data_IF_680013379948
#
_entry.id   IF_680013379948
#
_cell.length_a   1.000
_cell.length_b   1.000
_cell.length_c   1.000
_cell.angle_alpha   90.00
_cell.angle_beta   90.00
_cell.angle_gamma   90.00
#
_symmetry.space_group_name_H-M   'P 1'
#
loop_
_entity.id
_entity.type
_entity.pdbx_description
1 polymer ?
#
# COMPACT_ATOMS: atom_id res chain seq x y z
N UNK A 1 -28.42 11.25 9.58
CA UNK A 1 -27.99 11.40 7.97
C UNK A 1 -26.83 11.39 7.75
N UNK A 2 -26.02 12.36 8.64
CA UNK A 2 -24.58 12.67 8.37
C UNK A 2 -23.37 11.12 7.82
N UNK A 3 -23.82 10.50 8.90
CA UNK A 3 -23.13 9.04 8.82
C UNK A 3 -23.57 7.94 7.61
N UNK A 4 -24.78 8.07 7.52
CA UNK A 4 -25.03 7.47 5.93
C UNK A 4 -24.52 8.04 4.53
N UNK A 5 -24.38 9.27 4.96
CA UNK A 5 -24.13 9.96 3.56
C UNK A 5 -22.83 9.76 3.46
N UNK A 6 -21.64 10.21 4.56
CA UNK A 6 -20.44 9.82 4.44
C UNK A 6 -19.97 8.02 3.88
N UNK A 7 -20.63 6.82 4.60
CA UNK A 7 -21.00 5.95 4.00
C UNK A 7 -21.08 5.76 2.49
N UNK A 8 -22.32 5.84 2.24
CA UNK A 8 -22.58 5.87 0.82
C UNK A 8 -21.28 6.89 0.02
N UNK A 9 -20.82 7.54 0.42
CA UNK A 9 -19.94 8.02 -0.61
C UNK A 9 -18.45 7.32 -0.48
N UNK A 10 -18.14 6.81 0.66
CA UNK A 10 -16.78 5.92 0.59
C UNK A 10 -17.11 5.14 -0.38
N UNK A 11 -18.18 3.95 0.06
CA UNK A 11 -18.57 3.11 -0.70
C UNK A 11 -18.68 3.50 -2.61
N UNK A 12 -19.05 4.51 -3.14
CA UNK A 12 -18.94 5.18 -4.11
C UNK A 12 -17.85 5.11 -4.51
N UNK A 13 -16.49 5.90 -3.95
CA UNK A 13 -15.65 5.94 -4.08
C UNK A 13 -14.38 4.49 -4.34
N UNK A 14 -15.12 3.58 -3.39
CA UNK A 14 -14.42 2.10 -3.43
C UNK A 14 -14.79 1.88 -4.74
N UNK A 15 -16.11 1.82 -5.59
CA UNK A 15 -16.72 0.83 -6.52
C UNK A 15 -15.70 1.66 -7.71
N UNK A 16 -15.58 3.08 -7.41
CA UNK A 16 -15.25 3.50 -8.54
C UNK A 16 -14.05 2.99 -9.46
N UNK A 17 -13.76 3.29 -7.87
CA UNK A 17 -11.59 3.08 -8.16
C UNK A 17 -11.60 1.53 -8.43
N UNK A 18 -12.55 0.53 -7.92
CA UNK A 18 -12.41 -0.90 -8.07
C UNK A 18 -12.53 -1.32 -9.82
N UNK A 19 -13.59 -0.47 -10.43
CA UNK A 19 -13.74 -0.22 -11.83
C UNK A 19 -13.27 0.56 -12.18
N UNK A 20 -12.00 1.30 -12.21
CA UNK A 20 -11.35 2.06 -12.85
C UNK A 20 -9.65 0.84 -12.81
N UNK A 21 -9.70 0.41 -11.43
CA UNK A 21 -8.63 -0.52 -11.55
C UNK A 21 -8.23 -2.06 -12.37
N UNK A 22 -10.13 -2.45 -12.30
CA UNK A 22 -10.27 -3.36 -13.38
C UNK A 22 -9.89 -2.93 -15.48
N UNK A 23 -10.39 -1.69 -15.13
CA UNK A 23 -10.09 -1.38 -16.51
C UNK A 23 -8.47 -1.65 -16.43
N UNK A 24 -7.43 -0.48 -16.12
CA UNK A 24 -6.55 -0.77 -16.17
C UNK A 24 -5.89 -1.87 -16.30
N UNK A 25 -6.03 -2.71 -15.54
CA UNK A 25 -6.07 -4.27 -15.71
C UNK A 25 -5.89 -4.70 -17.08
N UNK A 26 -7.37 -4.69 -17.72
CA UNK A 26 -7.43 -5.10 -19.07
C UNK A 26 -6.60 -4.41 -19.98
N UNK A 27 -6.05 -3.17 -20.18
CA UNK A 27 -5.55 -2.52 -20.66
C UNK A 27 -4.53 -2.87 -20.67
N UNK A 28 -3.71 -3.17 -19.52
CA UNK A 28 -2.32 -3.42 -19.46
C UNK A 28 -2.17 -4.93 -20.09
N UNK A 29 -2.83 -6.05 -19.67
CA UNK A 29 -2.92 -7.51 -20.02
C UNK A 29 -2.78 -7.30 -21.55
N UNK A 30 -3.45 -6.22 -22.27
CA UNK A 30 -3.88 -6.50 -23.65
C UNK A 30 -2.85 -5.62 -24.05
N UNK A 31 -1.96 -4.81 -23.65
CA UNK A 31 -0.69 -3.53 -24.35
C UNK A 31 0.41 -4.14 -23.93
N UNK A 32 0.60 -5.31 -22.39
CA UNK A 32 2.30 -5.39 -22.58
C UNK A 32 2.16 -7.49 -23.26
N UNK A 33 0.87 -7.46 -23.45
CA UNK A 33 0.82 -9.20 -23.65
C UNK A 33 1.34 -9.85 -22.56
N UNK A 34 0.55 -11.37 -22.65
CA UNK A 34 0.50 -12.61 -21.62
C UNK A 34 2.06 -12.35 -20.92
N UNK A 35 2.94 -12.70 -21.70
CA UNK A 35 4.24 -12.90 -21.00
C UNK A 35 4.64 -12.14 -20.36
N UNK A 36 4.77 -10.24 -20.29
CA UNK A 36 5.06 -9.33 -19.61
C UNK A 36 4.25 -8.84 -18.68
N UNK A 37 2.63 -9.41 -18.92
CA UNK A 37 2.09 -9.13 -17.55
C UNK A 37 1.60 -10.21 -16.54
N UNK A 38 2.13 -11.73 -17.46
CA UNK A 38 2.94 -12.38 -16.00
C UNK A 38 3.82 -12.46 -15.27
N UNK A 39 4.94 -11.36 -16.15
CA UNK A 39 6.11 -11.24 -15.14
C UNK A 39 5.63 -10.48 -13.83
N UNK A 40 5.06 -9.45 -14.55
CA UNK A 40 4.58 -8.23 -13.73
C UNK A 40 3.47 -9.19 -12.39
N UNK A 41 2.84 -9.74 -12.51
CA UNK A 41 1.67 -10.30 -11.45
C UNK A 41 2.79 -11.18 -10.82
N UNK A 42 3.59 -11.89 -11.29
CA UNK A 42 4.36 -12.63 -10.46
C UNK A 42 5.18 -11.64 -9.48
N UNK A 43 5.86 -10.71 -9.65
CA UNK A 43 5.88 -10.15 -8.81
C UNK A 43 5.12 -9.57 -7.93
N UNK A 44 3.53 -8.78 -8.05
CA UNK A 44 2.80 -8.43 -7.72
C UNK A 44 2.28 -9.32 -6.59
N UNK A 45 2.55 -11.09 -7.04
CA UNK A 45 2.08 -12.12 -5.85
C UNK A 45 3.14 -12.27 -4.61
N UNK A 46 4.06 -11.90 -5.10
CA UNK A 46 5.15 -11.99 -4.33
C UNK A 46 4.73 -10.84 -3.11
N UNK A 47 5.03 -9.62 -3.53
CA UNK A 47 4.23 -8.36 -2.58
C UNK A 47 3.19 -8.53 -1.99
N UNK A 48 1.69 -9.09 -2.19
CA UNK A 48 1.17 -9.72 -1.57
C UNK A 48 1.20 -10.58 -0.41
N UNK A 49 2.33 -11.32 -0.61
CA UNK A 49 2.28 -12.16 0.69
C UNK A 49 3.26 -11.29 1.29
N UNK A 50 4.14 -10.81 1.14
CA UNK A 50 5.06 -10.08 2.06
C UNK A 50 4.12 -8.84 2.91
N UNK A 51 3.24 -8.27 2.27
CA UNK A 51 2.50 -7.05 2.85
C UNK A 51 1.34 -8.07 4.50
N UNK A 52 1.56 -9.35 3.93
CA UNK A 52 0.49 -10.13 4.61
C UNK A 52 1.50 -10.50 6.20
N UNK A 53 2.81 -10.76 5.86
CA UNK A 53 3.47 -11.72 6.95
C UNK A 53 4.45 -9.85 8.10
N UNK A 54 5.06 -8.82 6.82
CA UNK A 54 5.62 -7.73 7.37
C UNK A 54 4.47 -7.20 8.06
N UNK A 55 3.40 -7.32 8.45
CA UNK A 55 2.46 -5.86 8.79
C UNK A 55 2.12 -6.31 10.58
N UNK A 56 2.44 -7.73 10.82
CA UNK A 56 2.32 -8.57 12.19
C UNK A 56 1.10 -8.27 12.72
N UNK A 57 -0.19 -8.08 11.98
CA UNK A 57 -1.18 -8.26 12.91
C UNK A 57 -1.71 -6.65 12.94
N UNK A 58 -0.89 -5.73 13.11
CA UNK A 58 -0.55 -4.17 13.00
C UNK A 58 -2.43 -3.92 12.18
N UNK A 59 -2.60 -3.89 11.71
CA UNK A 59 -3.30 -4.00 10.15
C UNK A 59 -4.69 -4.28 10.83
N UNK A 60 -5.05 -4.72 11.70
CA UNK A 60 -6.11 -5.44 12.56
C UNK A 60 -6.27 -4.99 13.89
N UNK A 61 -4.89 -4.79 14.45
CA UNK A 61 -5.03 -4.04 15.90
C UNK A 61 -5.10 -2.51 15.82
N UNK A 62 -5.06 -1.70 14.78
CA UNK A 62 -4.80 -0.45 14.42
C UNK A 62 -6.19 0.18 14.69
N UNK A 63 -7.54 -0.03 14.13
CA UNK A 63 -8.62 0.59 14.47
C UNK A 63 -9.00 0.97 15.59
N UNK A 64 -8.55 -0.25 16.63
CA UNK A 64 -8.90 -0.50 17.87
C UNK A 64 -7.73 0.77 18.84
N UNK A 65 -6.59 0.39 18.20
CA UNK A 65 -5.45 1.41 19.46
C UNK A 65 -6.20 3.15 18.63
N UNK A 66 -6.69 3.37 17.41
CA UNK A 66 -6.90 4.53 17.10
C UNK A 66 -8.00 5.18 17.75
N UNK A 67 -9.12 4.30 17.87
CA UNK A 67 -10.42 4.72 18.82
C UNK A 67 -10.13 5.14 19.89
N UNK A 68 -9.30 4.45 21.08
CA UNK A 68 -8.82 4.48 22.23
C UNK A 68 -7.80 5.78 22.29
N UNK A 69 -6.72 6.08 21.58
CA UNK A 69 -5.86 6.99 21.74
C UNK A 69 -6.06 8.21 20.93
N UNK A 70 -6.58 9.79 21.67
CA UNK A 70 -6.40 10.67 21.00
C UNK A 70 -4.93 11.69 20.86
N UNK A 71 -3.90 11.25 20.83
CA UNK A 71 -2.67 12.05 20.67
C UNK A 71 -2.57 12.82 19.21
N UNK A 72 -1.78 13.76 19.14
CA UNK A 72 -1.78 14.44 17.94
C UNK A 72 -0.78 13.87 16.78
N UNK A 73 0.50 12.94 17.82
CA UNK A 73 0.92 12.10 17.09
C UNK A 73 1.31 10.92 16.89
N UNK A 74 -0.03 10.29 17.38
CA UNK A 74 -0.47 9.09 16.89
C UNK A 74 -0.59 8.57 15.34
N UNK A 75 -0.39 9.34 14.44
CA UNK A 75 0.03 9.00 12.76
C UNK A 75 1.46 8.34 13.41
N UNK A 76 2.05 9.18 13.45
CA UNK A 76 3.69 9.32 13.58
C UNK A 76 4.33 7.93 14.24
N UNK A 77 3.28 7.60 15.33
CA UNK A 77 3.84 6.50 16.19
C UNK A 77 3.98 5.32 15.69
N UNK A 78 2.59 5.12 14.97
CA UNK A 78 2.13 4.27 13.87
C UNK A 78 2.93 4.02 12.86
N UNK A 79 3.63 5.21 12.35
CA UNK A 79 4.85 5.11 11.11
C UNK A 79 5.84 4.30 11.39
N UNK A 80 6.25 5.13 12.35
CA UNK A 80 7.46 4.56 12.62
C UNK A 80 7.49 2.79 13.15
N UNK A 81 6.71 2.70 14.12
CA UNK A 81 6.65 0.93 14.67
C UNK A 81 6.61 0.34 13.50
N UNK A 82 5.46 0.56 12.40
CA UNK A 82 5.36 -0.58 11.03
C UNK A 82 6.92 -0.12 10.15
N UNK A 83 7.51 0.86 9.80
CA UNK A 83 8.32 0.92 9.17
C UNK A 83 10.07 0.10 10.04
N UNK A 84 9.76 0.21 11.23
CA UNK A 84 10.94 -0.55 12.44
C UNK A 84 10.64 -2.14 12.05
N UNK A 85 9.71 -2.60 11.68
CA UNK A 85 9.06 -3.78 12.07
C UNK A 85 9.05 -3.93 10.26
N UNK A 86 8.65 -3.66 9.08
CA UNK A 86 8.94 -3.67 8.13
C UNK A 86 10.22 -4.00 7.72
N UNK A 87 11.67 -3.38 8.25
CA UNK A 87 13.01 -2.86 7.69
C UNK A 87 13.59 -4.80 8.05
N UNK A 88 13.23 -4.74 9.81
CA UNK A 88 13.48 -6.09 10.33
C UNK A 88 12.87 -7.07 9.28
N UNK A 89 11.76 -7.60 9.11
CA UNK A 89 11.40 -8.71 8.22
C UNK A 89 11.70 -8.33 6.74
N UNK A 90 12.49 -7.38 6.16
CA UNK A 90 12.56 -7.12 5.03
C UNK A 90 13.72 -7.97 5.00
N UNK A 91 14.69 -7.82 6.07
CA UNK A 91 16.43 -8.76 6.20
C UNK A 91 15.52 -10.35 5.67
N UNK A 92 15.00 -10.82 6.50
CA UNK A 92 14.88 -12.02 6.41
C UNK A 92 13.99 -12.22 4.81
N UNK A 93 13.36 -11.71 4.21
CA UNK A 93 12.50 -11.59 2.79
C UNK A 93 13.87 -11.29 2.00
N UNK A 94 15.12 -10.57 1.93
CA UNK A 94 15.72 -10.57 1.45
C UNK A 94 16.45 -11.75 0.77
N UNK A 95 17.33 -12.04 2.39
CA UNK A 95 17.77 -13.59 2.47
C UNK A 95 17.02 -14.20 1.98
N UNK A 96 15.82 -14.90 1.73
CA UNK A 96 14.90 -16.18 1.16
C UNK A 96 15.17 -15.19 -0.27
N UNK A 97 14.96 -14.55 -0.83
CA UNK A 97 14.92 -14.12 -2.38
C UNK A 97 16.13 -14.28 -2.84
N UNK A 98 17.43 -13.83 -1.91
CA UNK A 98 18.75 -14.00 -2.46
C UNK A 98 19.07 -15.96 -2.66
N UNK A 99 18.20 -16.54 -1.61
CA UNK A 99 18.60 -18.01 -1.48
C UNK A 99 18.18 -18.90 -3.06
N UNK A 100 16.76 -18.35 -3.10
CA UNK A 100 15.72 -18.97 -4.16
C UNK A 100 16.09 -18.28 -5.72
N UNK A 101 17.28 -17.01 -5.34
CA UNK A 101 17.85 -16.92 -6.96
C UNK A 101 17.01 -15.99 -7.59
N UNK A 102 16.10 -15.10 -6.73
CA UNK A 102 15.22 -13.98 -7.37
C UNK A 102 16.55 -12.81 -8.13
N UNK A 103 16.29 -12.17 -8.88
CA UNK A 103 17.18 -11.07 -9.77
C UNK A 103 16.88 -10.04 -8.95
N UNK A 104 18.42 -8.92 -8.02
CA UNK A 104 18.26 -8.29 -7.65
C UNK A 104 17.40 -6.97 -7.58
N UNK A 105 17.10 -6.59 -8.84
CA UNK A 105 16.03 -5.62 -9.57
C UNK A 105 14.53 -6.07 -9.11
N UNK A 106 14.15 -7.53 -8.62
CA UNK A 106 13.03 -7.63 -8.74
C UNK A 106 13.34 -7.89 -7.37
N UNK A 107 13.69 -7.84 -6.26
CA UNK A 107 14.22 -8.05 -4.95
C UNK A 107 13.47 -6.82 -4.61
N UNK A 108 14.55 -5.62 -4.85
CA UNK A 108 14.50 -4.17 -4.93
C UNK A 108 12.83 -3.67 -4.93
N UNK A 109 12.20 -4.33 -6.27
CA UNK A 109 11.11 -3.39 -6.56
C UNK A 109 9.87 -3.76 -5.36
N UNK A 110 9.97 -6.05 -5.29
CA UNK A 110 9.23 -6.07 -4.29
C UNK A 110 8.97 -5.33 -2.51
N UNK A 111 10.30 -5.22 -2.34
CA UNK A 111 10.51 -5.05 -1.43
C UNK A 111 10.03 -3.21 -0.97
N UNK A 112 10.32 -2.56 -1.81
CA UNK A 112 9.83 -1.20 -2.04
C UNK A 112 7.78 -1.18 -2.36
N UNK A 113 7.68 -2.30 -3.18
CA UNK A 113 6.17 -1.83 -3.45
C UNK A 113 5.46 -2.19 -2.64
N UNK A 114 6.04 -3.55 -1.64
CA UNK A 114 5.41 -4.10 -0.26
C UNK A 114 5.25 -2.81 1.00
N UNK A 115 6.10 -2.08 0.90
CA UNK A 115 6.40 -1.21 1.92
C UNK A 115 5.31 -0.26 1.59
N UNK A 116 5.25 0.13 0.50
CA UNK A 116 4.62 1.45 -0.15
C UNK A 116 2.62 0.44 -0.13
N UNK A 117 2.49 -0.48 -0.61
CA UNK A 117 1.51 -0.79 -0.06
C UNK A 117 0.93 -0.80 1.28
N UNK A 118 1.68 -1.45 1.91
CA UNK A 118 1.11 -1.92 3.57
C UNK A 118 0.80 -0.38 4.18
N UNK A 119 1.91 0.72 3.26
CA UNK A 119 1.87 1.77 3.86
C UNK A 119 0.36 2.62 3.84
N UNK A 120 0.61 2.78 2.39
CA UNK A 120 -1.04 3.28 1.81
C UNK A 120 -1.80 2.93 2.76
N UNK A 121 -2.34 1.52 2.93
CA UNK A 121 -3.26 0.44 3.91
C UNK A 121 -3.47 1.29 5.23
N UNK A 122 -2.23 1.41 6.26
CA UNK A 122 -2.25 2.20 7.19
C UNK A 122 -2.91 3.62 7.13
N UNK A 123 -2.51 4.28 6.14
CA UNK A 123 -3.18 5.74 5.67
C UNK A 123 -4.41 5.51 5.62
N UNK A 124 -4.83 4.33 4.96
CA UNK A 124 -6.38 4.16 4.90
C UNK A 124 -6.93 4.14 5.87
N UNK A 125 -6.73 2.54 6.83
CA UNK A 125 -7.11 2.26 8.25
C UNK A 125 -7.36 3.46 9.08
N UNK A 126 -6.29 4.39 9.29
CA UNK A 126 -6.05 5.57 10.36
C UNK A 126 -6.85 6.88 9.60
N UNK A 127 -7.64 7.02 8.43
CA UNK A 127 -8.27 7.89 7.56
C UNK A 127 -9.72 6.99 8.44
N UNK A 128 -10.02 6.20 8.26
CA UNK A 128 -11.50 5.43 8.69
C UNK A 128 -11.58 5.46 9.85
N UNK A 129 -10.21 5.06 10.63
CA UNK A 129 -10.64 5.16 11.73
C UNK A 129 -10.83 6.77 12.64
N UNK A 130 -10.27 7.34 12.02
CA UNK A 130 -10.34 8.94 12.75
C UNK A 130 -11.59 9.80 11.97
N UNK A 131 -12.47 9.28 11.54
CA UNK A 131 -13.26 9.65 10.96
C UNK A 131 -13.59 10.23 9.60
N UNK A 132 -12.53 10.19 8.63
CA UNK A 132 -12.43 10.56 7.72
C UNK A 132 -11.99 9.75 6.57
N UNK A 133 -12.74 8.49 6.63
CA UNK A 133 -13.37 7.47 5.68
C UNK A 133 -13.17 7.72 3.93
N UNK A 134 -14.47 8.95 3.97
CA UNK A 134 -14.73 9.58 2.59
C UNK A 134 -13.20 9.83 1.57
N UNK A 135 -12.39 10.66 2.53
CA UNK A 135 -11.06 10.88 2.15
C UNK A 135 -9.80 9.35 1.76
N UNK A 136 -10.14 8.85 2.88
CA UNK A 136 -9.17 7.57 3.05
C UNK A 136 -9.28 6.42 1.35
N UNK A 137 -10.61 6.16 1.26
CA UNK A 137 -11.15 6.10 0.08
C UNK A 137 -10.68 6.44 -1.03
N UNK A 138 -10.68 7.77 -1.13
CA UNK A 138 -10.84 8.57 -2.35
C UNK A 138 -9.38 8.25 -2.79
N UNK A 139 -8.63 8.51 -1.68
CA UNK A 139 -6.91 8.69 -2.02
C UNK A 139 -6.75 7.07 -2.53
N UNK A 140 -6.71 6.68 -1.73
CA UNK A 140 -6.16 5.06 -1.44
C UNK A 140 -6.70 4.43 -2.98
N UNK A 141 -8.01 4.63 -3.17
CA UNK A 141 -8.93 3.65 -4.54
C UNK A 141 -9.43 4.44 -5.65
N UNK A 142 -10.00 5.42 -5.20
CA UNK A 142 -10.03 6.05 -6.66
C UNK A 142 -8.77 7.08 -7.42
N UNK A 143 -8.33 7.19 -6.49
CA UNK A 143 -7.01 8.15 -6.84
C UNK A 143 -6.19 7.68 -7.65
N UNK A 144 -6.08 6.32 -6.47
CA UNK A 144 -4.49 5.66 -6.82
C UNK A 144 -4.53 4.62 -8.35
N UNK A 145 -6.17 4.38 -8.34
CA UNK A 145 -6.53 3.24 -9.80
C UNK A 145 -6.42 4.30 -10.79
N UNK A 146 -7.01 5.83 -10.53
CA UNK A 146 -6.59 6.88 -11.82
C UNK A 146 -5.57 7.31 -12.41
N UNK A 147 -4.39 7.61 -11.30
CA UNK A 147 -3.17 7.30 -11.98
C UNK A 147 -2.52 6.58 -12.07
N UNK A 148 -2.73 5.08 -11.38
CA UNK A 148 -2.21 3.99 -12.60
C UNK A 148 -2.45 3.90 -14.09
N UNK A 149 -3.82 4.21 -14.08
CA UNK A 149 -4.46 3.93 -15.68
C UNK A 149 -3.66 5.28 -16.24
N UNK A 150 -3.40 6.96 -16.04
CA UNK A 150 -3.09 7.51 -16.33
C UNK A 150 -1.43 7.36 -16.89
N UNK A 151 -0.72 7.08 -15.57
CA UNK A 151 1.03 6.90 -15.85
C UNK A 151 0.97 5.62 -16.48
N UNK A 152 0.14 4.42 -16.48
CA UNK A 152 0.52 3.61 -17.63
C UNK A 152 0.36 3.82 -18.58
N UNK A 153 -0.93 4.45 -19.27
CA UNK A 153 -0.76 5.08 -20.46
C UNK A 153 0.40 5.80 -21.16
N UNK A 154 0.71 6.93 -20.09
CA UNK A 154 1.95 8.28 -20.69
C UNK A 154 2.99 7.19 -20.79
N UNK A 155 3.48 6.07 -19.98
CA UNK A 155 4.36 5.58 -19.83
C UNK A 155 4.87 4.51 -20.76
N UNK A 156 3.68 3.72 -20.93
CA UNK A 156 3.65 2.93 -22.37
C UNK A 156 3.58 3.37 -24.04
N UNK A 157 3.13 5.04 -23.76
CA UNK A 157 3.78 5.85 -25.09
C UNK A 157 5.36 6.07 -25.44
N UNK A 158 5.80 6.55 -24.21
CA UNK A 158 7.14 7.32 -23.56
C UNK A 158 8.19 6.14 -23.84
N UNK A 159 8.10 4.51 -23.45
CA UNK A 159 9.09 4.20 -22.88
C UNK A 159 8.47 2.24 -23.74
N UNK A 160 9.81 1.61 -24.28
CA UNK A 160 9.60 0.10 -24.83
C UNK A 160 8.75 -0.43 -23.75
N UNK A 161 8.41 -1.39 -24.58
CA UNK A 161 6.96 -2.45 -23.76
C UNK A 161 7.80 -3.40 -22.75
N UNK A 162 8.08 -3.44 -21.60
CA UNK A 162 8.77 -4.04 -20.13
C UNK A 162 7.99 -4.09 -19.07
N UNK A 163 7.79 -5.05 -18.91
CA UNK A 163 7.08 -5.15 -17.60
C UNK A 163 7.47 -4.74 -16.46
N UNK A 164 8.61 -3.88 -16.31
CA UNK A 164 9.11 -2.31 -15.25
C UNK A 164 7.81 -1.36 -15.59
N UNK A 165 7.36 -1.33 -16.79
CA UNK A 165 6.35 0.00 -16.70
C UNK A 165 5.47 -0.41 -15.49
N UNK A 166 4.75 -1.55 -16.35
CA UNK A 166 4.03 -2.13 -15.12
C UNK A 166 3.89 -1.80 -13.67
N UNK A 167 4.51 -2.28 -13.34
CA UNK A 167 5.06 -2.53 -11.79
C UNK A 167 5.57 -0.65 -10.95
N UNK A 168 6.72 -0.11 -11.88
CA UNK A 168 7.07 0.94 -12.46
C UNK A 168 5.66 2.11 -11.71
N UNK A 169 4.49 1.67 -12.68
CA UNK A 169 3.27 2.75 -12.56
C UNK A 169 2.63 2.86 -11.22
N UNK A 170 2.41 1.83 -10.48
CA UNK A 170 1.94 1.31 -9.06
C UNK A 170 3.18 1.94 -7.85
N UNK A 171 3.97 1.98 -8.64
CA UNK A 171 4.96 2.57 -7.43
C UNK A 171 5.05 3.80 -7.20
N UNK A 172 4.70 4.70 -8.64
CA UNK A 172 4.50 5.84 -8.71
C UNK A 172 3.49 6.66 -8.48
N UNK A 173 2.46 5.73 -8.58
CA UNK A 173 0.76 6.13 -8.07
C UNK A 173 0.83 5.89 -6.70
N UNK A 174 1.44 5.16 -5.91
CA UNK A 174 1.81 5.13 -4.10
C UNK A 174 2.29 5.91 -4.02
N UNK A 175 3.72 6.54 -4.49
CA UNK A 175 4.48 7.63 -4.08
C UNK A 175 3.45 8.88 -4.08
N UNK A 176 2.63 9.45 -5.04
CA UNK A 176 2.00 10.11 -4.97
C UNK A 176 0.95 10.50 -4.27
N UNK A 177 0.47 9.05 -3.74
CA UNK A 177 -1.20 9.22 -2.78
C UNK A 177 -0.52 9.00 -1.43
N UNK A 178 0.92 8.51 -1.20
CA UNK A 178 0.73 8.03 0.45
C UNK A 178 1.95 9.64 0.54
N UNK A 179 3.18 9.77 0.05
CA UNK A 179 3.89 10.53 0.71
C UNK A 179 3.61 11.88 0.98
N UNK A 180 2.77 12.99 0.50
CA UNK A 180 1.86 13.99 0.99
C UNK A 180 1.43 14.08 1.99
N UNK A 181 0.83 12.81 2.65
CA UNK A 181 0.42 12.59 3.94
C UNK A 181 1.65 12.04 4.94
N UNK A 182 2.32 11.39 4.38
CA UNK A 182 3.23 11.80 5.46
C UNK A 182 4.04 12.21 5.89
N UNK A 183 4.39 13.49 5.05
CA UNK A 183 5.26 14.64 5.10
C UNK A 183 4.12 15.23 5.75
N UNK A 184 3.20 15.18 5.74
CA UNK A 184 2.11 16.44 6.73
C UNK A 184 1.89 15.81 8.11
N UNK A 185 1.86 14.34 8.37
CA UNK A 185 1.87 13.77 9.72
C UNK A 185 2.66 13.36 10.42
N UNK A 186 3.57 12.93 9.88
CA UNK A 186 5.17 12.05 10.56
C UNK A 186 6.11 13.49 11.36
N UNK A 187 6.04 12.97 12.16
CA UNK A 187 7.27 13.94 13.25
C UNK A 187 8.55 12.61 13.76
N UNK A 188 9.12 13.76 14.77
CA UNK A 188 10.42 12.93 15.05
C UNK A 188 10.29 11.49 15.22
N UNK A 189 11.22 10.47 15.40
CA UNK A 189 10.96 8.81 15.32
C UNK A 189 11.13 8.98 16.61
N UNK A 190 9.61 7.68 16.89
CA UNK A 190 9.61 7.63 17.90
C UNK A 190 8.74 5.97 17.89
N UNK A 191 9.48 5.12 17.93
CA UNK A 191 9.00 3.52 18.23
C UNK A 191 8.14 3.59 19.30
N UNK A 192 6.98 2.89 19.24
CA UNK A 192 5.95 2.49 20.15
C UNK A 192 5.71 0.82 20.54
N UNK A 193 6.34 0.39 21.05
CA UNK A 193 6.43 -1.20 21.70
C UNK A 193 5.63 -1.68 22.14
N UNK A 194 4.38 -0.76 22.91
CA UNK A 194 2.74 -1.51 23.18
C UNK A 194 1.96 -1.71 22.01
N UNK A 195 2.34 -1.02 20.75
CA UNK A 195 1.71 -0.52 19.62
C UNK A 195 1.83 -2.58 19.21
N UNK A 196 3.49 -3.01 18.63
CA UNK A 196 4.05 -4.14 18.75
C UNK A 196 3.47 -5.08 19.96
N UNK A 197 3.67 -5.21 20.95
CA UNK A 197 3.34 -6.18 21.85
C UNK A 197 1.49 -6.27 21.85
N UNK A 198 1.26 -5.58 22.00
CA UNK A 198 -0.76 -6.01 21.40
C UNK A 198 -1.15 -6.23 20.32
N UNK A 199 -0.02 -5.91 18.64
CA UNK A 199 -0.46 -6.30 17.57
C UNK A 199 -0.23 -8.04 17.23
N UNK A 200 1.01 -8.41 18.55
CA UNK A 200 1.20 -10.00 18.31
C UNK A 200 0.09 -10.91 19.07
N UNK A 201 -0.58 -9.75 20.25
CA UNK A 201 -1.67 -11.03 20.77
C UNK A 201 -2.73 -11.15 19.65
N UNK A 202 -2.75 -10.86 18.46
CA UNK A 202 -3.57 -11.72 17.96
C UNK A 202 -3.84 -12.68 17.15
N UNK A 203 -1.99 -12.83 16.94
CA UNK A 203 -1.43 -14.62 16.87
C UNK A 203 -1.30 -15.14 17.86
N UNK A 204 -1.18 -14.94 19.19
CA UNK A 204 -1.31 -15.91 20.06
C UNK A 204 -2.63 -16.19 21.10
#
# INVERSE_FOLDING_TARGET
MGLINNSIKSFIWNVLGAGIGFIFQMIAARLLGAEKFGQANYLLGYVATITVFTSFGLQTYLPKYISKNNSKKLFSDIFWTYTSLFIIANIGIVLIFYGIKIKTINIIIISILSYLTTLSEIILIYNISSGKAVLGMFNRKFLYSTLNLIIFVLSFIALSNKYYIYVGTMIISYIITTIPFIVKNVSKIKVNFLIIKNSIGFYA
#
